data_IF_667094202987
#
_entry.id   IF_667094202987
#
_cell.length_a   1.000
_cell.length_b   1.000
_cell.length_c   1.000
_cell.angle_alpha   90.00
_cell.angle_beta   90.00
_cell.angle_gamma   90.00
#
_symmetry.space_group_name_H-M   'P 1'
#
loop_
_entity.id
_entity.type
_entity.pdbx_description
1 polymer ?
#
# COMPACT_ATOMS: atom_id res chain seq x y z
N UNK A 1 -13.60 -15.56 19.97
CA UNK A 1 -13.51 -16.75 19.48
C UNK A 1 -11.91 -16.83 19.30
N UNK A 2 -11.50 -18.17 19.75
CA UNK A 2 -9.68 -18.38 19.92
C UNK A 2 -9.54 -18.19 18.49
N UNK A 3 -8.65 -17.59 18.22
CA UNK A 3 -7.99 -17.67 16.73
C UNK A 3 -6.94 -19.43 16.76
N UNK A 4 -7.77 -19.84 16.01
CA UNK A 4 -6.99 -21.27 15.96
C UNK A 4 -5.07 -20.72 15.11
N UNK A 5 -3.85 -20.60 15.64
CA UNK A 5 -3.39 -20.59 14.86
C UNK A 5 -2.62 -21.66 13.83
N UNK A 6 -2.58 -21.43 12.29
CA UNK A 6 -2.13 -22.45 11.62
C UNK A 6 -0.75 -22.10 11.46
N UNK A 7 -0.23 -23.13 11.68
CA UNK A 7 1.44 -23.31 10.99
C UNK A 7 1.42 -22.53 9.34
N UNK A 8 2.35 -22.64 8.93
CA UNK A 8 2.73 -21.98 7.75
C UNK A 8 2.75 -23.77 6.48
N UNK A 9 3.23 -24.75 7.47
CA UNK A 9 2.75 -25.93 6.34
C UNK A 9 1.20 -26.13 6.53
N UNK A 10 0.85 -26.35 7.39
CA UNK A 10 -0.94 -26.04 7.71
C UNK A 10 -1.21 -25.18 6.66
N UNK A 11 -1.04 -23.99 6.69
CA UNK A 11 -2.33 -23.08 5.25
C UNK A 11 -1.41 -23.98 4.24
N UNK A 12 -0.30 -24.34 3.72
CA UNK A 12 -0.12 -24.41 2.78
C UNK A 12 -0.63 -25.92 2.13
N UNK A 13 -0.80 -26.41 3.25
CA UNK A 13 -1.54 -27.92 2.92
C UNK A 13 -3.29 -27.67 2.71
N UNK A 14 -3.83 -26.86 3.09
CA UNK A 14 -5.29 -25.98 2.77
C UNK A 14 -5.41 -25.56 1.47
N UNK A 15 -4.22 -24.43 1.44
CA UNK A 15 -4.29 -23.77 -0.16
C UNK A 15 -3.97 -24.79 -1.63
N UNK A 16 -3.01 -25.99 -1.08
CA UNK A 16 -3.13 -26.66 -1.72
C UNK A 16 -4.22 -27.41 -2.29
N UNK A 17 -4.57 -28.32 -1.56
CA UNK A 17 -6.32 -28.90 -1.59
C UNK A 17 -6.88 -28.17 -2.43
N UNK A 18 -7.39 -26.65 -2.37
CA UNK A 18 -8.08 -26.08 -3.33
C UNK A 18 -7.53 -25.95 -4.25
N UNK A 19 -6.32 -25.51 -4.29
CA UNK A 19 -6.08 -25.52 -5.65
C UNK A 19 -6.53 -26.66 -6.59
N UNK A 20 -6.06 -27.85 -6.40
CA UNK A 20 -5.67 -29.22 -6.98
C UNK A 20 -7.13 -29.95 -7.03
N UNK A 21 -8.49 -28.99 -6.49
CA UNK A 21 -9.52 -29.34 -6.76
C UNK A 21 -10.49 -30.19 -5.74
N UNK A 22 -9.88 -30.76 -4.64
CA UNK A 22 -9.70 -32.08 -3.82
C UNK A 22 -11.12 -31.32 -2.72
N UNK A 23 -10.95 -30.07 -2.42
CA UNK A 23 -11.93 -29.50 -1.39
C UNK A 23 -12.48 -28.10 -2.21
N UNK A 24 -13.45 -27.71 -2.01
CA UNK A 24 -14.30 -26.09 -2.12
C UNK A 24 -13.73 -25.37 -1.41
N UNK A 25 -13.96 -24.06 -1.44
CA UNK A 25 -13.06 -22.85 -0.96
C UNK A 25 -14.79 -22.72 0.44
N UNK A 26 -15.77 -23.15 0.43
CA UNK A 26 -17.01 -23.20 1.29
C UNK A 26 -16.26 -24.27 2.24
N UNK A 27 -16.54 -25.01 1.89
CA UNK A 27 -16.01 -26.44 2.76
C UNK A 27 -14.63 -26.54 3.63
N UNK A 28 -13.75 -25.82 3.02
CA UNK A 28 -12.51 -25.72 3.59
C UNK A 28 -12.43 -24.94 4.58
N UNK A 29 -13.53 -23.16 4.56
CA UNK A 29 -13.82 -22.34 5.54
C UNK A 29 -14.09 -23.37 6.72
N UNK A 30 -15.44 -23.91 6.76
CA UNK A 30 -16.33 -25.02 7.27
C UNK A 30 -15.56 -25.94 8.34
N UNK A 31 -14.70 -26.45 7.28
CA UNK A 31 -13.99 -27.87 7.94
C UNK A 31 -12.79 -27.14 9.19
N UNK A 32 -11.78 -26.16 8.77
CA UNK A 32 -11.08 -25.87 9.25
C UNK A 32 -10.94 -24.34 10.24
N UNK A 33 -12.42 -23.74 10.12
CA UNK A 33 -13.12 -23.09 10.75
C UNK A 33 -12.29 -21.24 10.82
N UNK A 34 -11.95 -21.54 9.06
CA UNK A 34 -10.95 -20.25 8.89
C UNK A 34 -12.21 -19.50 7.93
N UNK A 35 -11.91 -17.99 7.77
CA UNK A 35 -12.52 -17.00 6.87
C UNK A 35 -12.73 -17.18 6.10
N UNK A 36 -13.28 -16.92 4.89
CA UNK A 36 -13.09 -17.08 3.44
C UNK A 36 -12.25 -15.97 3.25
N UNK A 37 -12.06 -14.38 3.95
CA UNK A 37 -11.15 -13.34 3.74
C UNK A 37 -9.17 -13.69 4.29
N UNK A 38 -9.89 -14.50 5.21
CA UNK A 38 -8.19 -15.14 5.49
C UNK A 38 -7.51 -16.26 4.66
N UNK A 39 -8.53 -16.94 4.15
CA UNK A 39 -7.77 -18.06 2.69
C UNK A 39 -7.97 -17.48 1.38
N UNK A 40 -8.84 -16.18 0.90
CA UNK A 40 -8.06 -15.49 -0.05
C UNK A 40 -6.71 -14.67 0.10
N UNK A 41 -6.47 -14.29 1.12
CA UNK A 41 -5.08 -13.81 1.57
C UNK A 41 -4.11 -14.91 1.68
N UNK A 42 -4.19 -15.81 2.06
CA UNK A 42 -3.20 -16.69 1.77
C UNK A 42 -2.92 -17.30 0.58
N UNK A 43 -3.70 -17.63 -0.41
CA UNK A 43 -4.13 -17.71 -1.62
C UNK A 43 -3.11 -16.90 -2.23
N UNK A 44 -3.68 -15.77 -2.42
CA UNK A 44 -2.66 -14.51 -2.63
C UNK A 44 -1.10 -14.61 -2.45
N UNK A 45 -0.77 -14.53 -1.26
CA UNK A 45 0.57 -14.35 -1.10
C UNK A 45 1.16 -15.75 -1.06
N UNK A 46 0.72 -16.97 -1.20
CA UNK A 46 1.49 -17.89 -2.17
C UNK A 46 1.80 -17.69 -3.33
N UNK A 47 0.83 -17.43 -3.97
CA UNK A 47 1.18 -16.69 -5.52
C UNK A 47 2.26 -15.58 -5.83
N UNK A 48 1.90 -14.95 -5.04
CA UNK A 48 3.05 -13.77 -4.78
C UNK A 48 4.94 -14.29 -4.57
N UNK A 49 4.61 -14.54 -3.54
CA UNK A 49 5.44 -14.86 -2.62
C UNK A 49 6.21 -16.46 -2.05
N UNK A 50 5.11 -17.42 -2.74
CA UNK A 50 5.70 -19.06 -2.53
C UNK A 50 5.07 -18.95 -1.07
N UNK A 51 5.63 -20.50 -0.80
CA UNK A 51 5.91 -20.84 0.70
C UNK A 51 5.82 -19.40 1.81
N UNK A 52 6.91 -19.14 1.72
CA UNK A 52 7.49 -17.90 2.55
C UNK A 52 6.32 -17.05 2.75
N UNK A 53 5.40 -16.60 1.79
CA UNK A 53 4.14 -15.95 1.80
C UNK A 53 3.54 -16.13 2.62
N UNK A 54 3.25 -17.82 3.66
CA UNK A 54 2.15 -18.61 4.68
C UNK A 54 2.91 -18.12 6.01
N UNK A 55 4.67 -18.08 5.89
CA UNK A 55 4.88 -17.86 7.39
C UNK A 55 4.65 -16.84 8.08
N UNK A 56 4.39 -16.78 9.19
CA UNK A 56 4.58 -15.58 10.13
C UNK A 56 5.33 -14.30 10.20
N UNK A 57 5.13 -13.15 9.97
CA UNK A 57 5.84 -12.09 9.38
C UNK A 57 6.61 -12.17 10.94
N UNK A 58 8.00 -12.17 10.83
CA UNK A 58 8.76 -11.91 12.44
C UNK A 58 9.16 -10.48 12.82
N UNK A 59 9.29 -10.11 11.44
CA UNK A 59 9.89 -8.37 11.28
C UNK A 59 8.82 -7.36 10.65
N UNK A 60 8.83 -5.95 10.71
CA UNK A 60 8.60 -5.44 9.92
C UNK A 60 9.33 -4.85 8.39
N UNK A 61 8.38 -4.93 7.50
CA UNK A 61 9.12 -4.35 6.18
C UNK A 61 9.42 -3.57 6.50
N UNK A 62 10.94 -3.11 6.20
CA UNK A 62 11.03 -1.44 5.65
C UNK A 62 11.67 -1.81 4.18
N UNK A 63 11.23 -0.51 3.95
CA UNK A 63 11.07 0.19 2.29
C UNK A 63 12.30 1.08 2.22
N UNK A 64 12.68 0.85 0.97
CA UNK A 64 13.57 2.07 0.64
C UNK A 64 13.19 3.52 0.35
N UNK A 65 13.51 4.45 0.21
CA UNK A 65 12.44 5.82 -0.18
C UNK A 65 12.29 5.65 -1.65
N UNK A 66 13.24 5.35 -2.57
CA UNK A 66 13.38 5.16 -3.94
C UNK A 66 11.93 3.96 -4.19
N UNK A 67 11.88 3.28 -3.71
CA UNK A 67 10.87 2.01 -4.08
C UNK A 67 9.50 2.19 -3.65
N UNK A 68 9.70 3.25 -2.50
CA UNK A 68 8.19 3.83 -2.19
C UNK A 68 7.59 4.97 -3.21
N UNK A 69 8.62 5.91 -3.60
CA UNK A 69 8.52 6.58 -4.54
C UNK A 69 7.87 6.25 -6.20
N UNK A 70 9.06 4.95 -6.23
CA UNK A 70 8.16 4.19 -7.78
C UNK A 70 6.81 3.48 -7.63
N UNK A 71 6.37 3.09 -6.28
CA UNK A 71 4.90 2.87 -5.83
C UNK A 71 4.34 3.86 -5.88
N UNK A 72 4.95 4.23 -5.67
CA UNK A 72 3.13 5.80 -5.74
C UNK A 72 2.93 6.32 -7.34
N UNK A 73 4.61 6.56 -7.96
CA UNK A 73 4.44 7.08 -8.98
C UNK A 73 3.79 5.63 -10.27
N UNK A 74 3.95 4.35 -10.13
CA UNK A 74 3.16 3.43 -10.74
C UNK A 74 1.44 3.66 -10.24
N UNK A 75 1.41 4.10 -9.17
CA UNK A 75 -0.34 3.44 -8.71
C UNK A 75 -1.27 5.30 -9.22
N UNK A 76 -0.29 6.23 -9.23
CA UNK A 76 -1.15 7.76 -10.08
C UNK A 76 -1.18 7.45 -11.31
N UNK A 77 0.14 7.06 -12.35
CA UNK A 77 0.08 7.08 -13.80
C UNK A 77 -0.89 6.00 -14.01
N UNK A 78 -1.71 4.98 -13.16
CA UNK A 78 -3.14 4.34 -13.54
C UNK A 78 -2.50 2.81 -14.54
N UNK A 79 -1.45 2.85 -15.09
CA UNK A 79 -1.06 1.78 -15.85
C UNK A 79 -1.45 0.41 -15.06
N UNK A 80 -1.25 0.57 -13.93
CA UNK A 80 -1.45 -0.99 -12.83
C UNK A 80 -2.47 -0.83 -11.69
N UNK A 81 -3.38 -1.50 -11.55
CA UNK A 81 -4.29 -1.71 -10.30
C UNK A 81 -3.77 -1.02 -8.79
N UNK A 82 -4.43 -0.71 -7.77
CA UNK A 82 -3.93 -0.93 -6.41
C UNK A 82 -3.12 -2.40 -6.01
N UNK A 83 -3.68 -3.39 -6.49
CA UNK A 83 -3.10 -4.72 -6.01
C UNK A 83 -2.64 -4.63 -6.56
N UNK A 84 -2.26 -4.79 -7.89
CA UNK A 84 -0.69 -4.68 -8.74
C UNK A 84 0.45 -4.47 -8.58
N UNK A 85 -0.24 -2.72 -8.04
CA UNK A 85 1.36 -2.51 -7.03
C UNK A 85 1.47 -2.96 -6.26
N UNK A 86 0.66 -3.53 -5.35
CA UNK A 86 1.11 -3.52 -3.75
C UNK A 86 2.17 -5.20 -4.28
N UNK A 87 1.43 -6.01 -5.47
CA UNK A 87 2.48 -7.26 -5.25
C UNK A 87 3.82 -6.93 -5.94
N UNK A 88 3.50 -5.84 -7.26
CA UNK A 88 5.22 -5.69 -7.62
C UNK A 88 6.17 -5.22 -6.88
N UNK A 89 5.76 -4.15 -5.75
CA UNK A 89 6.43 -3.18 -5.26
C UNK A 89 6.57 -4.35 -3.33
N UNK A 90 5.58 -5.67 -3.91
CA UNK A 90 5.78 -6.78 -2.38
C UNK A 90 5.63 -5.30 -1.03
N UNK A 91 4.67 -4.35 -1.03
CA UNK A 91 4.06 -3.94 0.14
C UNK A 91 3.06 -4.69 1.10
N UNK A 92 2.93 -4.25 2.11
CA UNK A 92 2.32 -5.37 3.18
C UNK A 92 1.13 -5.03 3.37
N UNK A 93 0.51 -3.82 2.91
CA UNK A 93 -1.21 -3.23 2.81
C UNK A 93 -1.71 -2.65 1.82
N UNK A 94 -2.77 -2.36 1.21
CA UNK A 94 -3.28 -1.02 1.37
C UNK A 94 -3.21 -0.01 1.59
N UNK A 95 -3.29 0.01 2.96
CA UNK A 95 -3.39 0.58 4.01
C UNK A 95 -1.61 1.56 3.86
N UNK A 96 -0.58 0.95 3.75
CA UNK A 96 0.56 1.34 3.90
C UNK A 96 0.67 1.87 2.24
N UNK A 97 0.54 1.23 0.84
CA UNK A 97 0.64 2.12 0.12
C UNK A 97 -0.38 3.59 -0.35
N UNK A 98 -1.62 3.44 0.43
CA UNK A 98 -1.99 5.07 0.44
C UNK A 98 -1.83 5.78 1.58
N UNK A 99 -0.88 5.61 2.47
CA UNK A 99 -0.49 6.38 3.56
C UNK A 99 0.94 7.08 2.45
N UNK A 100 1.62 6.47 2.07
CA UNK A 100 2.70 6.77 0.96
C UNK A 100 2.25 7.89 0.10
N UNK A 101 1.05 7.43 -0.57
CA UNK A 101 0.45 8.12 -1.78
C UNK A 101 0.02 9.61 -0.99
N UNK A 102 -0.49 9.55 0.39
CA UNK A 102 -0.74 10.50 0.99
C UNK A 102 0.27 11.68 1.18
N UNK A 103 1.53 11.10 1.70
CA UNK A 103 2.96 12.03 2.12
C UNK A 103 2.76 12.73 0.77
N UNK A 104 3.16 11.64 -0.12
CA UNK A 104 3.53 12.51 -1.37
C UNK A 104 2.75 13.37 -1.78
N UNK A 105 1.40 13.43 -1.73
CA UNK A 105 0.61 14.13 -2.01
C UNK A 105 0.84 15.61 -1.00
N UNK A 106 1.10 15.42 0.23
CA UNK A 106 1.64 16.14 0.89
C UNK A 106 2.79 16.93 0.99
N UNK A 107 3.68 16.69 0.02
CA UNK A 107 4.89 16.97 0.20
C UNK A 107 5.95 17.43 1.09
N UNK A 108 5.17 15.69 2.01
CA UNK A 108 5.82 15.52 3.01
C UNK A 108 7.19 13.87 2.30
N UNK A 109 7.98 13.99 2.88
CA UNK A 109 9.16 13.75 2.49
C UNK A 109 8.90 11.97 2.91
N UNK A 110 9.26 10.79 1.54
CA UNK A 110 8.52 9.66 2.10
C UNK A 110 9.86 8.99 2.84
N UNK A 111 10.91 9.16 3.12
CA UNK A 111 11.91 8.40 3.82
C UNK A 111 11.97 8.17 5.26
N UNK A 112 12.46 7.00 5.49
CA UNK A 112 12.08 6.74 6.86
C UNK A 112 11.93 7.59 8.19
N UNK A 113 11.26 7.86 9.45
CA UNK A 113 10.93 8.74 10.36
C UNK A 113 12.48 8.96 10.94
N UNK A 114 13.62 10.16 10.76
CA UNK A 114 14.05 10.18 11.09
C UNK A 114 14.50 11.58 12.14
N UNK A 115 13.58 11.19 13.35
CA UNK A 115 13.25 11.89 14.54
C UNK A 115 13.26 13.56 14.09
N UNK A 116 12.78 13.70 13.11
CA UNK A 116 13.16 14.99 12.85
C UNK A 116 11.66 16.07 12.77
N UNK A 117 11.34 17.38 13.17
CA UNK A 117 10.60 18.04 13.25
C UNK A 117 9.03 17.57 12.14
N UNK A 118 7.78 17.51 12.19
CA UNK A 118 7.30 17.42 11.24
C UNK A 118 7.03 18.55 9.89
N UNK A 119 7.46 17.70 9.11
CA UNK A 119 7.04 18.73 7.89
C UNK A 119 5.91 19.83 8.35
N UNK A 120 6.22 21.05 8.16
CA UNK A 120 4.94 21.79 8.65
C UNK A 120 3.84 22.17 7.05
N UNK A 121 2.68 21.20 7.19
CA UNK A 121 1.85 20.99 6.01
C UNK A 121 0.42 21.82 6.39
N UNK A 122 1.08 22.91 7.46
CA UNK A 122 -0.60 23.67 7.33
C UNK A 122 0.00 24.98 6.40
N UNK A 123 -0.55 24.76 5.25
CA UNK A 123 -0.97 26.00 4.16
C UNK A 123 -1.80 27.06 4.71
N UNK A 124 -1.62 28.46 4.42
CA UNK A 124 -2.57 29.24 4.84
C UNK A 124 -3.42 29.08 3.73
N UNK A 125 -5.12 28.99 4.51
CA UNK A 125 -5.95 29.10 4.35
C UNK A 125 -6.30 30.46 2.90
N UNK A 126 -6.46 30.16 1.48
CA UNK A 126 -6.65 30.68 0.36
C UNK A 126 -8.34 30.95 -0.09
N UNK A 127 -8.79 31.99 -0.12
CA UNK A 127 -10.21 32.27 -0.74
C UNK A 127 -10.45 31.84 -2.55
N UNK A 128 -10.75 31.99 -3.13
CA UNK A 128 -11.20 31.37 -4.49
C UNK A 128 -10.61 32.29 -5.56
N UNK A 129 -10.75 33.62 -4.99
CA UNK A 129 -10.07 34.62 -5.50
C UNK A 129 -8.38 34.78 -5.97
N UNK A 130 -7.67 34.43 -4.49
CA UNK A 130 -6.34 34.31 -4.01
C UNK A 130 -6.01 33.17 -5.01
N UNK A 131 -6.59 31.95 -5.47
CA UNK A 131 -6.37 31.07 -6.04
C UNK A 131 -6.10 31.22 -7.69
N UNK A 132 -7.19 32.01 -8.42
CA UNK A 132 -7.46 32.71 -9.61
C UNK A 132 -5.92 33.11 -9.76
N UNK A 133 -5.94 34.27 -8.71
CA UNK A 133 -4.69 35.34 -8.78
C UNK A 133 -3.49 34.34 -9.00
N UNK A 134 -3.05 33.49 -8.21
CA UNK A 134 -1.66 32.65 -7.99
C UNK A 134 -1.86 31.72 -9.55
N UNK A 135 -2.75 31.53 -9.82
CA UNK A 135 -3.32 30.38 -11.27
C UNK A 135 -2.46 31.79 -12.22
N UNK A 136 -3.37 32.72 -12.47
CA UNK A 136 -2.74 33.30 -13.56
C UNK A 136 -1.19 33.94 -13.27
N UNK A 137 -0.70 34.79 -12.37
CA UNK A 137 0.72 34.84 -12.08
C UNK A 137 1.37 33.46 -12.73
N UNK A 138 0.94 32.00 -12.09
CA UNK A 138 1.79 31.31 -12.67
C UNK A 138 1.78 30.99 -14.16
N UNK A 139 0.94 31.24 -14.62
CA UNK A 139 0.67 31.43 -16.44
C UNK A 139 1.47 32.35 -16.71
N UNK A 140 1.14 33.28 -15.90
CA UNK A 140 2.05 34.13 -16.67
C UNK A 140 3.84 34.50 -16.28
N UNK A 141 4.13 33.94 -15.68
CA UNK A 141 5.70 33.66 -14.51
C UNK A 141 6.47 32.47 -15.18
N UNK A 142 5.94 31.73 -16.51
CA UNK A 142 6.73 30.62 -17.07
C UNK A 142 6.58 29.03 -15.80
N UNK A 143 5.62 29.19 -14.74
CA UNK A 143 5.33 28.34 -13.91
C UNK A 143 6.19 28.34 -12.92
N UNK A 144 7.10 29.95 -12.77
CA UNK A 144 8.08 30.00 -11.41
C UNK A 144 7.38 29.56 -10.28
N UNK A 145 6.91 28.79 -9.62
CA UNK A 145 6.11 28.28 -8.30
C UNK A 145 7.13 28.55 -7.15
N UNK A 146 8.39 28.98 -7.23
CA UNK A 146 8.69 29.49 -6.30
C UNK A 146 8.34 31.25 -5.27
N UNK A 147 8.10 31.84 -6.34
CA UNK A 147 7.50 33.25 -6.64
C UNK A 147 6.62 33.77 -5.92
N UNK A 148 5.65 32.81 -6.97
CA UNK A 148 3.86 32.40 -6.06
C UNK A 148 3.72 32.61 -4.83
N UNK A 149 4.76 31.75 -4.06
CA UNK A 149 4.42 30.96 -2.99
C UNK A 149 4.56 32.32 -1.62
N UNK A 150 4.37 33.78 -1.86
CA UNK A 150 4.62 34.61 -0.89
C UNK A 150 3.66 34.66 0.09
#
# INVERSE_FOLDING_TARGET
>A
MSKKEHTASDKFAIVQKIEDGCIGVKEAVRKFGISKTTLAKWRRRYRVYGYEGLEPRIHNRSYSAELKLQAVKDHLEGGLSQYQVIDKYKIASRCQLASWVKKYNGHSSLNAYTGGSPAMTKGRSTTYQERIDIVLYCLANEQDYKKAAN
#
